data_IF_530689097327
#
_entry.id   IF_530689097327
#
_cell.length_a   1.000
_cell.length_b   1.000
_cell.length_c   1.000
_cell.angle_alpha   90.00
_cell.angle_beta   90.00
_cell.angle_gamma   90.00
#
_symmetry.space_group_name_H-M   'P 1'
#
loop_
_entity.id
_entity.type
_entity.pdbx_description
1 polymer ?
#
# COMPACT_ATOMS: atom_id res chain seq x y z
N UNK A 1 -13.03 8.09 -16.25
CA UNK A 1 -13.08 7.70 -15.06
C UNK A 1 -13.30 6.65 -13.69
N UNK A 2 -14.28 6.20 -14.62
CA UNK A 2 -14.65 4.58 -13.50
C UNK A 2 -13.45 3.69 -13.51
N UNK A 3 -12.62 3.65 -14.84
CA UNK A 3 -11.17 2.79 -14.54
C UNK A 3 -10.03 2.96 -13.67
N UNK A 4 -9.90 4.52 -13.58
CA UNK A 4 -8.93 5.51 -12.94
C UNK A 4 -9.51 4.85 -10.91
N UNK A 5 -10.82 5.07 -11.21
CA UNK A 5 -11.40 4.92 -9.64
C UNK A 5 -11.11 3.59 -9.44
N UNK A 6 -11.54 2.53 -10.14
CA UNK A 6 -11.29 1.37 -9.99
C UNK A 6 -9.91 0.87 -9.68
N UNK A 7 -8.95 1.25 -10.58
CA UNK A 7 -6.96 1.22 -10.09
C UNK A 7 -6.66 1.71 -8.60
N UNK A 8 -7.67 3.05 -8.52
CA UNK A 8 -7.67 3.34 -6.75
C UNK A 8 -8.06 2.50 -5.87
N UNK A 9 -8.93 1.91 -6.22
CA UNK A 9 -9.64 0.70 -4.87
C UNK A 9 -8.81 -0.30 -5.17
N UNK A 10 -8.18 -0.64 -5.86
CA UNK A 10 -7.66 -1.81 -6.18
C UNK A 10 -6.18 -1.56 -5.68
N UNK A 11 -5.35 -0.49 -5.85
CA UNK A 11 -4.06 -0.19 -4.87
C UNK A 11 -4.50 -0.04 -3.78
N UNK A 12 -5.66 0.68 -2.98
CA UNK A 12 -6.16 0.52 -1.74
C UNK A 12 -6.20 -0.49 -1.44
N UNK A 13 -6.84 -1.78 -1.71
CA UNK A 13 -7.33 -2.94 -1.55
C UNK A 13 -5.97 -3.68 -0.94
N UNK A 14 -4.47 -3.85 -2.09
CA UNK A 14 -3.41 -4.06 -2.00
C UNK A 14 -3.05 -3.54 -1.01
N UNK A 15 -2.80 -2.50 -0.53
CA UNK A 15 -2.37 -1.87 0.36
C UNK A 15 -2.42 -2.26 1.90
N UNK A 16 -4.30 -2.19 2.63
CA UNK A 16 -4.56 -2.73 3.09
C UNK A 16 -3.83 -4.36 3.22
N UNK A 17 -4.44 -5.08 2.97
CA UNK A 17 -3.22 -6.42 2.66
C UNK A 17 -2.07 -6.40 2.97
N UNK A 18 -1.46 -5.98 2.64
CA UNK A 18 0.22 -5.72 2.78
C UNK A 18 0.16 -4.88 4.59
N UNK A 19 -0.29 -4.31 4.85
CA UNK A 19 -0.57 -3.70 6.30
C UNK A 19 -1.08 -4.57 7.22
N UNK A 20 -1.79 -5.69 6.78
CA UNK A 20 -2.41 -6.59 8.03
C UNK A 20 -1.60 -7.66 7.60
N UNK A 21 -0.70 -7.91 6.98
CA UNK A 21 0.17 -8.98 6.90
C UNK A 21 1.53 -8.72 7.34
N UNK A 22 1.98 -7.27 7.83
CA UNK A 22 2.89 -6.60 8.56
C UNK A 22 2.54 -6.93 9.77
N UNK A 23 1.42 -6.31 9.88
CA UNK A 23 0.97 -6.68 11.18
C UNK A 23 0.88 -7.74 11.97
N UNK A 24 0.68 -8.93 11.33
CA UNK A 24 0.95 -10.56 11.44
C UNK A 24 2.40 -10.76 11.82
N UNK A 25 3.20 -10.35 11.09
CA UNK A 25 4.52 -10.43 10.80
C UNK A 25 5.17 -9.37 12.45
N UNK A 26 4.95 -9.15 12.65
CA UNK A 26 4.71 -8.55 14.20
C UNK A 26 4.64 -9.21 15.26
N UNK A 27 2.97 -9.60 15.44
CA UNK A 27 2.83 -10.42 16.39
C UNK A 27 3.97 -11.98 16.71
N UNK A 28 4.14 -12.20 14.77
CA UNK A 28 4.80 -13.15 15.25
C UNK A 28 6.42 -13.26 15.56
N UNK A 29 6.87 -12.10 15.42
CA UNK A 29 8.35 -11.44 16.02
C UNK A 29 8.11 -11.80 17.64
N UNK A 30 7.21 -11.26 18.46
CA UNK A 30 7.20 -11.15 19.60
C UNK A 30 7.42 -12.69 20.12
N UNK A 31 6.61 -13.61 19.11
CA UNK A 31 6.48 -15.56 19.94
C UNK A 31 8.15 -15.95 19.30
N UNK A 32 8.46 -14.84 18.78
CA UNK A 32 9.68 -15.69 17.98
C UNK A 32 10.87 -16.25 18.99
N UNK A 33 11.34 -17.51 19.00
CA UNK A 33 12.26 -18.32 19.90
C UNK A 33 13.76 -18.39 19.63
N UNK A 34 14.00 -17.86 17.90
CA UNK A 34 15.40 -18.07 17.80
C UNK A 34 15.36 -17.20 17.08
N UNK A 35 16.73 -16.81 17.22
CA UNK A 35 17.66 -15.44 15.94
C UNK A 35 17.59 -16.16 14.82
N UNK A 36 17.68 -17.51 14.09
CA UNK A 36 16.92 -17.48 12.51
C UNK A 36 15.73 -17.13 12.59
N UNK A 37 14.60 -17.93 12.73
CA UNK A 37 13.08 -17.11 12.76
C UNK A 37 13.17 -15.80 12.92
N UNK A 38 13.56 -14.81 13.86
CA UNK A 38 13.22 -13.78 13.87
C UNK A 38 14.08 -12.75 13.25
N UNK A 39 15.19 -13.27 12.60
CA UNK A 39 15.98 -12.60 11.18
C UNK A 39 14.87 -12.48 9.88
N UNK A 40 14.63 -14.07 9.25
CA UNK A 40 13.55 -14.18 8.25
C UNK A 40 12.21 -13.36 8.48
N UNK A 41 11.59 -13.15 10.00
CA UNK A 41 10.11 -12.43 9.70
C UNK A 41 10.77 -11.04 9.67
N UNK A 42 11.59 -10.45 9.85
CA UNK A 42 12.32 -9.04 9.95
C UNK A 42 12.58 -8.74 8.40
N UNK A 43 13.33 -9.58 7.63
CA UNK A 43 13.22 -9.71 6.35
C UNK A 43 11.98 -9.57 5.59
N UNK A 44 11.32 -10.32 5.77
CA UNK A 44 9.65 -10.25 6.02
C UNK A 44 8.61 -9.57 6.13
N UNK A 45 8.85 -8.40 6.96
CA UNK A 45 8.15 -7.21 7.61
C UNK A 45 8.84 -6.35 6.63
N UNK A 46 10.58 -6.30 5.97
CA UNK A 46 10.69 -4.93 5.40
C UNK A 46 10.46 -5.39 4.45
N UNK A 47 10.69 -6.47 3.05
CA UNK A 47 10.12 -6.73 2.04
C UNK A 47 8.78 -6.27 1.80
N UNK A 48 7.60 -6.38 2.85
CA UNK A 48 6.36 -5.62 2.88
C UNK A 48 5.99 -4.70 2.71
N UNK A 49 6.88 -3.97 3.37
CA UNK A 49 6.91 -2.53 3.93
C UNK A 49 7.53 -1.54 2.77
N UNK A 50 8.23 -2.31 1.90
CA UNK A 50 8.96 -1.42 0.69
C UNK A 50 7.76 -1.99 -0.52
N UNK A 51 6.37 -2.87 -0.26
CA UNK A 51 5.93 -2.86 -0.99
C UNK A 51 4.69 -1.93 -0.97
N UNK A 52 4.33 -1.51 0.29
CA UNK A 52 3.94 -0.48 0.92
C UNK A 52 3.81 0.77 0.28
N UNK A 53 5.91 1.03 0.91
CA UNK A 53 6.32 2.04 0.15
C UNK A 53 5.81 2.67 -1.64
N UNK A 54 6.22 1.17 -2.55
CA UNK A 54 5.59 1.56 -3.69
C UNK A 54 4.62 1.93 -4.15
N UNK A 55 3.34 0.86 -3.74
CA UNK A 55 1.66 1.38 -3.70
C UNK A 55 0.92 2.61 -3.39
N UNK A 56 2.00 3.50 -2.08
CA UNK A 56 1.86 4.42 -1.65
C UNK A 56 1.97 5.58 -2.62
N UNK A 57 3.50 5.25 -3.19
CA UNK A 57 3.66 5.99 -4.31
C UNK A 57 2.74 6.26 -5.75
N UNK A 58 2.21 4.40 -5.72
CA UNK A 58 1.10 4.76 -6.94
C UNK A 58 -0.14 5.46 -6.36
N UNK A 59 -0.65 4.94 -5.46
CA UNK A 59 -1.59 5.82 -4.94
C UNK A 59 -1.61 7.51 -5.32
N UNK A 60 -0.41 7.87 -4.68
CA UNK A 60 -0.51 9.16 -4.82
C UNK A 60 -0.40 9.66 -5.89
N UNK A 61 0.25 9.32 -7.14
CA UNK A 61 0.16 9.57 -8.62
C UNK A 61 -1.47 9.25 -9.06
N UNK A 62 -1.97 8.41 -8.78
CA UNK A 62 -3.03 7.63 -10.21
C UNK A 62 -3.70 9.03 -8.76
N UNK A 63 -4.17 9.54 -7.49
CA UNK A 63 -4.67 10.61 -7.10
C UNK A 63 -4.67 12.05 -7.49
N UNK A 64 -3.29 12.47 -7.64
CA UNK A 64 -2.57 13.51 -8.60
C UNK A 64 -3.16 13.53 -9.98
N UNK A 65 -3.76 12.46 -10.62
CA UNK A 65 -4.23 12.48 -11.86
C UNK A 65 -6.07 12.62 -11.54
N UNK A 66 -6.21 13.01 -10.54
CA UNK A 66 -7.76 13.27 -10.07
C UNK A 66 -7.72 14.89 -9.76
N UNK A 67 -6.66 15.26 -10.24
CA UNK A 67 -6.59 17.03 -10.72
C UNK A 67 -7.29 17.39 -11.80
N UNK A 68 -6.86 16.65 -13.16
CA UNK A 68 -7.44 16.81 -14.25
C UNK A 68 -8.66 16.67 -14.19
N UNK A 69 -9.45 15.85 -13.63
CA UNK A 69 -11.25 15.91 -13.44
C UNK A 69 -11.36 17.69 -12.95
N UNK A 70 -10.50 18.13 -11.43
CA UNK A 70 -11.01 19.28 -11.40
C UNK A 70 -10.78 20.09 -12.71
N UNK A 71 -10.07 20.14 -13.42
CA UNK A 71 -9.85 21.22 -14.37
C UNK A 71 -11.18 21.09 -15.10
N UNK A 72 -11.17 19.77 -15.37
CA UNK A 72 -12.39 19.15 -16.51
C UNK A 72 -13.48 20.08 -15.84
N UNK A 73 -13.95 19.90 -14.98
CA UNK A 73 -14.75 20.82 -13.91
C UNK A 73 -15.12 22.27 -14.06
N UNK A 74 -14.23 22.80 -13.63
CA UNK A 74 -14.02 24.03 -13.58
C UNK A 74 -13.89 25.17 -15.13
N UNK A 75 -13.54 24.53 -16.20
CA UNK A 75 -13.67 24.51 -17.83
C UNK A 75 -14.39 24.44 -17.96
N UNK A 76 -16.17 24.03 -17.49
CA UNK A 76 -17.19 24.00 -18.14
C UNK A 76 -17.67 24.95 -17.09
N UNK A 77 -17.34 26.14 -16.66
CA UNK A 77 -18.03 27.52 -15.97
C UNK A 77 -17.56 28.35 -16.99
#
# INVERSE_FOLDING_TARGET
MQERNDKLKEISNELNEHIMAVKGTLELLEASTSEEELSNLILKAIDRMETIQKLSNDMIVALKGCFDKIDELTKKE
#
